data_IF_689855645880
#
_entry.id   IF_689855645880
#
_cell.length_a   1.000
_cell.length_b   1.000
_cell.length_c   1.000
_cell.angle_alpha   90.00
_cell.angle_beta   90.00
_cell.angle_gamma   90.00
#
_symmetry.space_group_name_H-M   'P 1'
#
loop_
_entity.id
_entity.type
_entity.pdbx_description
1 polymer ?
#
# COMPACT_ATOMS: atom_id res chain seq x y z
N UNK A 1 -2.05 -14.87 21.46
CA UNK A 1 -1.76 -15.43 20.09
C UNK A 1 -2.78 -15.79 19.27
N UNK A 2 -3.99 -14.94 18.56
CA UNK A 2 -5.13 -15.37 17.78
C UNK A 2 -4.52 -16.24 16.67
N UNK A 3 -4.43 -17.37 16.29
CA UNK A 3 -3.57 -17.22 14.63
C UNK A 3 -5.06 -17.06 13.94
N UNK A 4 -4.48 -16.88 12.51
CA UNK A 4 -5.25 -16.37 11.44
C UNK A 4 -6.87 -17.08 11.41
N UNK A 5 -7.83 -16.56 12.37
CA UNK A 5 -9.48 -17.03 12.64
C UNK A 5 -9.54 -17.64 10.86
N UNK A 6 -10.46 -18.38 10.65
CA UNK A 6 -11.25 -19.05 9.37
C UNK A 6 -12.14 -18.46 9.16
N UNK A 7 -11.83 -17.47 8.41
CA UNK A 7 -12.83 -16.78 7.49
C UNK A 7 -13.77 -18.15 7.18
N UNK A 8 -15.17 -17.74 7.67
CA UNK A 8 -16.39 -18.36 7.60
C UNK A 8 -17.29 -18.12 6.29
N UNK A 9 -17.98 -19.55 6.01
CA UNK A 9 -17.76 -19.81 4.43
C UNK A 9 -18.95 -18.79 4.22
N UNK A 10 -19.78 -18.48 4.59
CA UNK A 10 -20.72 -17.04 4.64
C UNK A 10 -19.84 -15.31 4.02
N UNK A 11 -18.89 -15.69 4.46
CA UNK A 11 -18.13 -14.50 4.30
C UNK A 11 -17.72 -14.24 3.16
N UNK A 12 -17.07 -15.46 2.86
CA UNK A 12 -16.07 -15.94 1.41
C UNK A 12 -17.42 -15.77 0.16
N UNK A 13 -18.31 -16.20 0.75
CA UNK A 13 -19.36 -16.06 -0.53
C UNK A 13 -19.69 -14.73 -0.99
N UNK A 14 -19.97 -13.98 0.47
CA UNK A 14 -20.43 -12.56 0.08
C UNK A 14 -19.43 -11.62 -0.32
N UNK A 15 -18.05 -12.15 0.07
CA UNK A 15 -16.86 -10.88 -0.71
C UNK A 15 -16.88 -11.79 -2.31
N UNK A 16 -17.32 -12.57 -2.53
CA UNK A 16 -17.05 -12.88 -3.90
C UNK A 16 -18.17 -12.86 -4.88
N UNK A 17 -19.45 -12.92 -4.30
CA UNK A 17 -20.87 -12.22 -4.81
C UNK A 17 -20.51 -11.28 -5.42
N UNK A 18 -19.94 -9.99 -3.96
CA UNK A 18 -19.85 -8.50 -4.38
C UNK A 18 -18.44 -8.45 -5.49
N UNK A 19 -17.27 -9.30 -5.08
CA UNK A 19 -16.17 -9.16 -6.05
C UNK A 19 -16.64 -9.05 -7.66
N UNK A 20 -17.51 -10.47 -7.83
CA UNK A 20 -17.77 -10.31 -8.51
C UNK A 20 -18.97 -9.70 -9.71
N UNK A 21 -19.66 -9.24 -8.58
CA UNK A 21 -20.74 -8.31 -9.57
C UNK A 21 -20.68 -7.09 -9.68
N UNK A 22 -19.93 -6.31 -8.56
CA UNK A 22 -19.39 -4.98 -8.72
C UNK A 22 -17.40 -4.80 -8.32
N UNK A 23 -17.14 -5.48 -8.34
CA UNK A 23 -15.75 -5.63 -8.41
C UNK A 23 -15.40 -5.02 -6.62
N UNK A 24 -13.96 -5.07 -6.27
CA UNK A 24 -13.17 -4.36 -5.04
C UNK A 24 -13.50 -2.98 -4.69
N UNK A 25 -13.81 -2.18 -5.89
CA UNK A 25 -13.89 -0.66 -5.95
C UNK A 25 -15.53 -0.26 -5.46
N UNK A 26 -16.81 -1.50 -5.19
CA UNK A 26 -17.78 -1.33 -4.67
C UNK A 26 -17.91 -1.60 -3.54
N UNK A 27 -18.95 -1.29 -2.43
CA UNK A 27 -19.08 -1.87 -1.41
C UNK A 27 -20.50 -2.40 -1.40
N UNK A 28 -20.86 -3.88 -0.96
CA UNK A 28 -21.59 -4.68 -0.59
C UNK A 28 -23.17 -4.12 -0.47
N UNK A 29 -22.61 -3.01 0.91
CA UNK A 29 -23.32 -2.52 2.13
C UNK A 29 -24.48 -1.32 0.60
N UNK A 30 -23.75 -0.79 -0.34
CA UNK A 30 -24.38 0.26 -1.07
C UNK A 30 -24.94 -0.17 -2.14
N UNK A 31 -24.29 -1.33 -2.97
CA UNK A 31 -24.69 -2.00 -4.14
C UNK A 31 -25.38 -3.30 -4.16
N UNK A 32 -25.93 -3.92 -2.85
CA UNK A 32 -26.09 -5.20 -2.24
C UNK A 32 -27.06 -5.27 -3.48
N UNK A 33 -28.27 -4.58 -3.78
CA UNK A 33 -29.08 -4.93 -4.80
C UNK A 33 -28.60 -5.74 -6.31
N UNK A 34 -27.35 -4.73 -6.34
CA UNK A 34 -26.72 -5.52 -7.93
C UNK A 34 -26.12 -6.75 -7.55
N UNK A 35 -25.43 -7.23 -6.09
CA UNK A 35 -25.34 -8.50 -5.73
C UNK A 35 -26.27 -9.21 -6.10
N UNK A 36 -27.68 -9.17 -5.39
CA UNK A 36 -28.14 -9.88 -5.64
C UNK A 36 -28.84 -9.93 -6.60
N UNK A 37 -29.11 -9.22 -7.49
CA UNK A 37 -29.73 -9.27 -8.75
C UNK A 37 -28.54 -10.07 -9.87
N UNK A 38 -27.54 -9.87 -9.61
CA UNK A 38 -26.38 -10.62 -10.45
C UNK A 38 -26.81 -12.08 -9.85
N UNK A 39 -26.75 -12.51 -8.50
CA UNK A 39 -27.00 -13.69 -8.19
C UNK A 39 -28.13 -14.27 -8.81
N UNK A 40 -29.60 -13.91 -8.75
CA UNK A 40 -30.65 -13.87 -9.55
C UNK A 40 -30.68 -14.25 -11.21
N UNK A 41 -29.96 -13.77 -11.85
CA UNK A 41 -29.64 -13.77 -13.04
C UNK A 41 -28.53 -15.14 -13.27
N UNK A 42 -27.79 -15.39 -12.27
CA UNK A 42 -26.49 -16.48 -12.53
C UNK A 42 -27.86 -17.72 -12.13
N UNK A 43 -28.73 -17.70 -11.11
CA UNK A 43 -29.23 -18.69 -11.07
C UNK A 43 -30.38 -19.30 -11.94
N UNK A 44 -31.21 -17.66 -12.48
CA UNK A 44 -31.83 -18.09 -13.67
C UNK A 44 -30.99 -19.16 -14.92
N UNK A 45 -29.51 -18.16 -15.18
CA UNK A 45 -29.18 -18.92 -16.73
C UNK A 45 -28.94 -20.56 -15.67
N UNK A 46 -28.84 -20.92 -14.58
CA UNK A 46 -28.34 -22.10 -13.88
C UNK A 46 -29.67 -23.34 -14.55
N UNK A 47 -30.54 -22.80 -14.01
CA UNK A 47 -31.94 -23.79 -14.29
C UNK A 47 -32.69 -23.23 -15.67
N UNK A 48 -32.78 -22.08 -16.18
CA UNK A 48 -33.68 -21.56 -17.48
C UNK A 48 -32.77 -21.75 -18.56
N UNK A 49 -31.56 -21.55 -18.51
CA UNK A 49 -30.59 -21.22 -20.15
C UNK A 49 -30.85 -22.39 -20.88
N UNK A 50 -31.70 -22.31 -22.17
CA UNK A 50 -32.14 -23.46 -23.55
C UNK A 50 -31.07 -22.99 -24.27
N UNK A 51 -30.86 -24.32 -24.44
CA UNK A 51 -29.52 -24.72 -25.01
C UNK A 51 -29.69 -24.17 -26.31
N UNK A 52 -29.65 -22.72 -27.29
CA UNK A 52 -30.14 -22.84 -28.41
C UNK A 52 -29.26 -23.16 -29.71
N UNK A 53 -27.64 -23.64 -29.05
CA UNK A 53 -26.42 -24.21 -29.54
C UNK A 53 -27.01 -25.73 -30.07
N UNK A 54 -27.91 -26.54 -30.45
CA UNK A 54 -28.30 -27.31 -31.03
C UNK A 54 -27.05 -27.90 -32.15
N UNK A 55 -26.56 -28.32 -31.92
CA UNK A 55 -25.33 -29.70 -32.68
C UNK A 55 -25.81 -30.29 -31.96
N UNK A 56 -26.19 -32.07 -32.87
CA UNK A 56 -26.48 -33.13 -32.71
C UNK A 56 -27.52 -33.71 -31.92
N UNK A 57 -28.46 -34.31 -32.88
CA UNK A 57 -29.90 -35.34 -31.80
C UNK A 57 -29.63 -36.60 -30.98
N UNK A 58 -27.87 -36.64 -30.93
CA UNK A 58 -27.44 -37.66 -30.35
C UNK A 58 -27.00 -37.92 -28.97
N UNK A 59 -27.82 -37.74 -27.98
CA UNK A 59 -27.06 -38.02 -26.87
C UNK A 59 -28.62 -37.52 -25.54
N UNK A 60 -29.02 -38.73 -24.76
CA UNK A 60 -29.90 -38.59 -23.91
C UNK A 60 -29.97 -37.64 -22.39
N UNK A 61 -28.81 -36.77 -22.81
CA UNK A 61 -28.91 -35.87 -21.67
C UNK A 61 -29.36 -34.29 -22.15
N UNK A 62 -29.76 -33.82 -21.40
CA UNK A 62 -30.03 -32.15 -22.17
C UNK A 62 -28.68 -31.30 -22.04
N UNK A 63 -28.09 -30.99 -22.90
CA UNK A 63 -26.98 -30.21 -22.85
C UNK A 63 -26.57 -29.11 -22.00
N UNK A 64 -27.99 -28.59 -21.47
CA UNK A 64 -28.02 -27.37 -20.91
C UNK A 64 -28.12 -28.00 -19.31
N UNK A 65 -28.72 -29.11 -18.95
CA UNK A 65 -28.42 -29.69 -17.16
C UNK A 65 -26.80 -30.17 -17.33
N UNK A 66 -26.06 -30.50 -18.44
CA UNK A 66 -24.74 -31.05 -18.24
C UNK A 66 -23.71 -29.56 -18.05
N UNK A 67 -24.39 -28.22 -18.76
CA UNK A 67 -23.65 -27.20 -18.70
C UNK A 67 -24.24 -26.74 -17.49
N UNK A 68 -25.17 -26.75 -17.16
CA UNK A 68 -24.97 -25.92 -15.57
C UNK A 68 -24.43 -27.01 -14.78
N UNK A 69 -24.27 -28.24 -14.63
CA UNK A 69 -23.63 -28.99 -13.79
C UNK A 69 -21.92 -28.56 -14.11
N UNK A 70 -21.57 -28.36 -15.36
CA UNK A 70 -19.72 -27.98 -15.15
C UNK A 70 -19.82 -26.87 -14.71
N UNK A 71 -21.20 -25.86 -15.19
CA UNK A 71 -20.59 -24.53 -14.44
C UNK A 71 -20.73 -24.41 -12.80
N UNK A 72 -21.74 -24.95 -12.18
CA UNK A 72 -21.65 -25.73 -10.97
C UNK A 72 -20.15 -26.35 -10.39
N UNK A 73 -19.82 -27.18 -11.16
CA UNK A 73 -18.87 -27.77 -10.18
C UNK A 73 -17.72 -26.56 -10.60
N UNK A 74 -17.64 -25.74 -11.54
CA UNK A 74 -16.39 -25.26 -11.71
C UNK A 74 -16.40 -24.11 -10.29
N UNK A 75 -17.75 -23.77 -10.28
CA UNK A 75 -17.78 -22.70 -8.87
C UNK A 75 -17.75 -23.48 -7.74
N UNK A 76 -17.88 -24.63 -7.44
CA UNK A 76 -18.26 -25.26 -6.24
C UNK A 76 -16.60 -26.11 -5.59
N UNK A 77 -16.31 -27.10 -6.80
CA UNK A 77 -15.31 -27.63 -6.90
C UNK A 77 -14.14 -26.93 -6.25
N UNK A 78 -13.65 -25.85 -6.63
CA UNK A 78 -12.89 -25.07 -5.94
C UNK A 78 -12.39 -24.33 -4.36
N UNK A 79 -14.25 -23.97 -4.57
CA UNK A 79 -14.39 -23.28 -3.14
C UNK A 79 -14.49 -24.54 -1.73
N UNK A 80 -15.30 -25.44 -2.41
CA UNK A 80 -14.75 -26.79 -1.13
C UNK A 80 -13.76 -27.28 -1.02
N UNK A 81 -12.64 -27.07 -1.93
CA UNK A 81 -11.18 -27.49 -1.98
C UNK A 81 -10.22 -26.70 -1.28
N UNK A 82 -10.86 -25.18 -1.36
CA UNK A 82 -10.03 -24.04 -0.29
C UNK A 82 -10.38 -24.50 0.83
N UNK A 83 -11.85 -24.34 1.27
CA UNK A 83 -12.03 -24.73 2.79
C UNK A 83 -11.84 -26.10 3.27
N UNK A 84 -11.78 -26.94 3.19
CA UNK A 84 -10.78 -28.12 3.13
C UNK A 84 -9.49 -27.87 3.47
N UNK A 85 -9.02 -27.33 2.72
CA UNK A 85 -7.71 -27.27 3.00
C UNK A 85 -7.42 -25.77 3.69
N UNK A 86 -8.24 -24.86 3.98
CA UNK A 86 -8.28 -24.08 5.16
C UNK A 86 -8.27 -24.69 6.58
N UNK A 87 -8.74 -26.16 6.28
CA UNK A 87 -9.07 -26.31 8.01
C UNK A 87 -7.18 -26.97 8.30
N UNK A 88 -6.23 -27.05 7.49
CA UNK A 88 -5.09 -27.39 7.80
C UNK A 88 -4.18 -26.00 8.22
N UNK A 89 -4.34 -25.02 7.12
CA UNK A 89 -4.06 -23.62 7.28
C UNK A 89 -4.76 -22.93 6.76
N UNK A 90 -5.20 -21.51 6.97
CA UNK A 90 -5.91 -20.55 6.70
C UNK A 90 -5.47 -19.93 5.61
N UNK A 91 -6.29 -20.41 4.43
CA UNK A 91 -5.60 -19.67 3.06
C UNK A 91 -6.21 -18.86 2.52
N UNK A 92 -7.27 -18.57 2.55
CA UNK A 92 -8.52 -17.46 2.18
C UNK A 92 -7.90 -16.07 2.59
N UNK A 93 -7.31 -15.49 1.75
CA UNK A 93 -7.29 -14.12 2.46
C UNK A 93 -8.10 -13.02 1.89
N UNK A 94 -8.81 -13.14 0.51
CA UNK A 94 -9.78 -12.09 0.06
C UNK A 94 -10.09 -12.95 -1.64
N UNK A 95 -10.88 -12.00 -2.00
CA UNK A 95 -11.97 -12.75 -3.18
C UNK A 95 -10.61 -12.90 -4.98
N UNK A 96 -9.40 -12.45 -4.61
CA UNK A 96 -7.91 -12.42 -5.84
C UNK A 96 -8.10 -13.97 -5.86
N UNK A 97 -7.93 -14.53 -4.60
CA UNK A 97 -7.49 -15.98 -5.06
C UNK A 97 -8.32 -16.76 -5.33
N UNK A 98 -9.52 -16.42 -5.76
CA UNK A 98 -10.80 -16.93 -6.66
C UNK A 98 -11.18 -16.19 -7.63
N UNK A 99 -9.97 -15.83 -8.41
CA UNK A 99 -10.62 -14.52 -9.83
C UNK A 99 -10.74 -15.65 -10.63
N UNK A 100 -10.49 -16.77 -10.73
CA UNK A 100 -10.11 -18.04 -11.71
C UNK A 100 -11.84 -18.16 -11.81
N UNK A 101 -12.57 -18.34 -10.87
CA UNK A 101 -13.82 -18.39 -10.76
C UNK A 101 -15.07 -17.78 -11.51
N UNK A 102 -14.25 -16.74 -11.57
CA UNK A 102 -14.87 -15.38 -12.22
C UNK A 102 -15.78 -15.77 -13.78
N UNK A 103 -15.20 -16.68 -14.73
CA UNK A 103 -15.42 -16.86 -15.76
C UNK A 103 -17.10 -17.51 -15.43
N UNK A 104 -17.22 -18.94 -14.74
CA UNK A 104 -18.43 -19.51 -14.42
C UNK A 104 -19.49 -18.46 -14.10
N UNK A 105 -19.22 -17.52 -13.09
CA UNK A 105 -20.14 -16.80 -12.72
C UNK A 105 -20.93 -16.02 -14.06
N UNK A 106 -20.04 -15.41 -14.86
CA UNK A 106 -20.25 -14.41 -15.64
C UNK A 106 -21.02 -15.10 -16.75
N UNK A 107 -20.53 -16.43 -17.38
CA UNK A 107 -20.85 -17.45 -18.36
C UNK A 107 -22.35 -17.78 -18.01
N UNK A 108 -22.92 -17.89 -16.23
CA UNK A 108 -24.16 -18.20 -15.96
C UNK A 108 -25.02 -16.61 -15.73
N UNK A 109 -24.35 -15.63 -15.35
CA UNK A 109 -25.23 -14.28 -15.42
C UNK A 109 -25.81 -14.18 -17.05
N UNK A 110 -24.62 -14.22 -17.90
CA UNK A 110 -25.00 -14.10 -19.63
C UNK A 110 -25.95 -15.16 -19.81
N UNK A 111 -25.75 -16.22 -19.63
CA UNK A 111 -26.86 -17.10 -19.68
C UNK A 111 -28.15 -17.02 -19.31
N UNK A 112 -28.29 -16.79 -17.88
CA UNK A 112 -29.38 -15.87 -17.49
C UNK A 112 -30.67 -14.88 -18.28
N UNK A 113 -29.43 -13.84 -18.48
CA UNK A 113 -30.17 -12.61 -19.39
C UNK A 113 -30.34 -12.83 -20.93
N UNK A 114 -29.56 -13.89 -21.65
CA UNK A 114 -29.87 -15.05 -22.68
C UNK A 114 -31.41 -15.32 -22.65
N UNK A 115 -32.04 -16.60 -21.66
CA UNK A 115 -32.70 -17.09 -21.43
C UNK A 115 -33.90 -15.91 -21.07
N UNK A 116 -33.51 -14.99 -20.36
CA UNK A 116 -34.82 -13.55 -20.38
C UNK A 116 -34.85 -13.04 -21.49
N UNK A 117 -34.15 -12.55 -22.70
CA UNK A 117 -34.52 -12.17 -23.68
C UNK A 117 -35.32 -13.20 -24.49
N UNK A 118 -35.28 -14.19 -24.30
CA UNK A 118 -35.88 -15.33 -25.04
C UNK A 118 -37.75 -14.38 -24.35
N UNK A 119 -38.33 -14.86 -23.66
CA UNK A 119 -39.94 -13.99 -23.26
C UNK A 119 -39.76 -13.00 -22.98
N UNK A 120 -38.65 -12.04 -22.48
CA UNK A 120 -38.76 -10.68 -21.84
C UNK A 120 -37.92 -9.82 -22.09
N UNK A 121 -37.90 -9.19 -23.40
CA UNK A 121 -36.80 -8.52 -23.57
C UNK A 121 -36.56 -7.60 -23.10
N UNK A 122 -37.72 -6.41 -22.65
CA UNK A 122 -37.38 -5.41 -21.88
C UNK A 122 -36.85 -5.56 -20.58
N UNK A 123 -36.91 -6.90 -19.78
CA UNK A 123 -36.65 -7.52 -18.26
C UNK A 123 -35.00 -8.02 -18.61
N UNK A 124 -34.81 -8.61 -19.71
CA UNK A 124 -33.43 -8.30 -20.17
C UNK A 124 -32.07 -7.20 -20.54
N UNK A 125 -33.17 -6.23 -21.24
CA UNK A 125 -32.14 -5.21 -21.41
C UNK A 125 -32.29 -4.35 -19.92
N UNK A 126 -33.06 -4.21 -18.85
CA UNK A 126 -33.03 -4.26 -17.50
C UNK A 126 -31.64 -4.71 -16.89
N UNK A 127 -31.71 -5.99 -17.11
CA UNK A 127 -30.88 -6.76 -16.69
C UNK A 127 -29.38 -6.76 -16.86
N UNK A 128 -29.37 -6.05 -18.41
CA UNK A 128 -27.83 -5.94 -19.16
C UNK A 128 -27.56 -4.22 -18.46
N UNK A 129 -28.59 -3.68 -18.24
CA UNK A 129 -28.31 -2.46 -17.96
C UNK A 129 -27.86 -2.05 -16.37
N UNK A 130 -28.62 -3.07 -15.90
CA UNK A 130 -27.78 -3.23 -14.08
C UNK A 130 -26.43 -3.95 -13.76
N UNK A 131 -25.97 -4.91 -15.03
CA UNK A 131 -24.38 -5.51 -15.17
C UNK A 131 -23.88 -4.22 -15.70
N UNK A 132 -24.10 -3.40 -16.71
CA UNK A 132 -23.76 -2.70 -17.02
C UNK A 132 -23.16 -1.25 -16.30
N UNK A 133 -24.12 -0.68 -15.53
CA UNK A 133 -24.47 0.07 -14.06
C UNK A 133 -23.31 -0.52 -13.11
N UNK A 134 -23.46 -1.68 -12.49
CA UNK A 134 -22.07 -1.81 -11.46
C UNK A 134 -20.87 -1.88 -12.66
N UNK A 135 -20.33 -2.37 -13.43
CA UNK A 135 -19.28 -2.02 -13.99
C UNK A 135 -18.78 -0.95 -14.24
N UNK A 136 -19.75 -0.06 -14.37
CA UNK A 136 -19.57 1.45 -14.88
C UNK A 136 -19.43 1.97 -13.37
N UNK A 137 -20.15 1.49 -12.53
CA UNK A 137 -19.52 2.48 -11.00
C UNK A 137 -18.40 1.94 -10.50
N UNK A 138 -18.09 0.14 -10.25
CA UNK A 138 -17.11 0.07 -10.45
C UNK A 138 -15.57 0.29 -11.21
N UNK A 139 -15.56 0.74 -12.45
CA UNK A 139 -14.73 1.39 -13.22
C UNK A 139 -14.42 2.74 -12.66
N UNK A 140 -15.82 3.69 -12.38
CA UNK A 140 -15.43 5.16 -12.43
C UNK A 140 -15.22 4.88 -10.89
N UNK A 141 -15.10 4.22 -9.79
CA UNK A 141 -14.83 4.35 -8.64
C UNK A 141 -13.12 4.14 -8.64
N UNK A 142 -12.97 2.83 -9.21
CA UNK A 142 -11.38 2.49 -9.49
C UNK A 142 -10.51 3.93 -9.96
N UNK A 143 -10.88 4.41 -11.32
CA UNK A 143 -10.04 5.28 -11.85
C UNK A 143 -9.85 6.85 -10.88
N UNK A 144 -11.26 7.29 -10.52
CA UNK A 144 -11.48 8.52 -10.44
C UNK A 144 -12.10 9.24 -8.30
N UNK A 145 -11.63 7.67 -7.56
CA UNK A 145 -12.26 7.93 -6.33
C UNK A 145 -10.62 7.47 -5.46
N UNK A 146 -10.28 8.76 -4.86
CA UNK A 146 -8.53 8.19 -4.48
C UNK A 146 -8.62 6.74 -3.58
N UNK A 147 -9.43 6.48 -2.57
CA UNK A 147 -9.57 5.81 -2.01
C UNK A 147 -9.57 4.02 -2.48
N UNK A 148 -9.82 3.85 -3.93
CA UNK A 148 -9.29 3.17 -5.01
C UNK A 148 -8.49 3.19 -5.62
N UNK A 149 -7.42 4.12 -5.20
CA UNK A 149 -6.78 3.93 -6.51
C UNK A 149 -5.61 3.04 -5.89
N UNK A 150 -4.34 3.13 -6.68
CA UNK A 150 -3.27 2.54 -6.53
C UNK A 150 -2.31 3.33 -5.53
N UNK A 151 -1.43 2.48 -4.90
CA UNK A 151 -0.37 2.93 -4.30
C UNK A 151 0.49 3.35 -4.78
N UNK A 152 0.79 5.07 -3.91
CA UNK A 152 1.41 5.75 -4.71
C UNK A 152 3.02 5.57 -4.91
N UNK A 153 3.93 4.58 -5.56
CA UNK A 153 4.95 4.77 -5.16
C UNK A 153 6.11 5.83 -6.04
N UNK A 154 5.59 6.89 -6.74
CA UNK A 154 6.30 7.75 -7.67
C UNK A 154 6.33 8.67 -6.68
N UNK A 155 5.39 9.09 -5.57
CA UNK A 155 5.54 10.15 -4.47
C UNK A 155 6.74 9.58 -3.28
N UNK A 156 6.85 8.82 -2.95
CA UNK A 156 7.99 8.28 -2.03
C UNK A 156 9.28 8.10 -2.69
N UNK A 157 9.52 8.22 -3.89
CA UNK A 157 10.34 7.77 -4.67
C UNK A 157 10.99 9.17 -4.94
N UNK A 158 10.33 9.91 -5.30
CA UNK A 158 10.43 11.64 -5.56
C UNK A 158 10.77 12.19 -4.32
N UNK A 159 10.51 12.05 -3.43
CA UNK A 159 10.59 12.38 -1.66
C UNK A 159 12.08 11.81 -1.39
N UNK A 160 12.42 10.98 -1.84
CA UNK A 160 13.66 10.17 -1.60
C UNK A 160 14.79 10.84 -2.75
N UNK A 161 14.58 10.97 -3.51
CA UNK A 161 15.55 11.54 -4.54
C UNK A 161 15.59 12.69 -4.37
N UNK A 162 14.82 13.62 -4.09
CA UNK A 162 15.33 14.75 -3.43
C UNK A 162 15.91 15.06 -2.26
N UNK A 163 16.06 14.31 -1.78
CA UNK A 163 16.86 14.26 0.13
C UNK A 163 18.03 13.66 -0.11
N UNK A 164 18.05 12.47 -0.83
CA UNK A 164 19.47 11.48 -0.44
C UNK A 164 20.47 12.37 -0.48
N UNK A 165 21.44 12.20 -0.06
CA UNK A 165 22.70 12.80 -0.26
C UNK A 165 24.22 11.70 -0.17
N UNK A 166 25.62 11.88 -0.72
CA UNK A 166 26.64 11.16 -0.77
C UNK A 166 26.47 10.13 1.00
N UNK A 167 26.80 9.01 0.60
CA UNK A 167 26.95 8.17 2.18
C UNK A 167 25.76 7.65 2.91
N UNK A 168 24.56 8.09 2.61
CA UNK A 168 23.18 7.51 2.15
C UNK A 168 23.00 6.07 2.36
N UNK A 169 22.53 5.62 3.01
CA UNK A 169 21.85 3.94 2.56
C UNK A 169 20.57 4.18 3.03
N UNK A 170 19.90 3.07 2.65
CA UNK A 170 18.48 2.67 2.35
C UNK A 170 18.44 0.94 3.11
N UNK A 171 17.52 0.97 3.85
CA UNK A 171 16.90 -0.27 4.49
C UNK A 171 15.55 -0.27 3.99
N UNK A 172 15.67 -1.42 3.24
CA UNK A 172 14.49 -1.97 2.90
C UNK A 172 13.23 -2.97 4.06
N UNK A 173 12.38 -2.99 4.22
CA UNK A 173 11.30 -3.82 5.18
C UNK A 173 11.45 -5.16 4.94
N UNK A 174 11.44 -5.63 3.54
CA UNK A 174 11.34 -6.85 3.40
C UNK A 174 12.44 -7.30 2.08
N UNK A 175 12.94 -8.33 1.58
CA UNK A 175 13.66 -8.45 0.48
C UNK A 175 12.72 -8.42 -0.80
N UNK A 176 11.11 -8.76 -0.13
CA UNK A 176 9.88 -8.92 -1.37
C UNK A 176 10.21 -7.59 -1.61
N UNK A 177 10.33 -6.55 -0.97
CA UNK A 177 10.20 -5.01 -1.68
C UNK A 177 11.53 -4.66 -3.19
N UNK A 178 12.68 -5.71 -3.15
CA UNK A 178 13.44 -4.65 -3.63
C UNK A 178 13.52 -4.87 -5.19
N UNK A 179 12.38 -5.71 -5.78
CA UNK A 179 11.67 -5.49 -7.10
C UNK A 179 11.44 -4.25 -7.63
N UNK A 180 10.25 -4.02 -6.34
CA UNK A 180 10.09 -2.35 -6.37
C UNK A 180 10.58 -1.58 -6.30
N UNK A 181 11.66 -1.46 -5.57
CA UNK A 181 12.40 -0.69 -5.36
C UNK A 181 13.55 -0.87 -6.26
N UNK A 182 14.03 -1.03 -7.60
CA UNK A 182 14.42 -1.48 -8.35
C UNK A 182 14.07 -1.18 -9.67
N UNK A 183 12.44 -0.94 -9.69
CA UNK A 183 11.60 -0.43 -10.67
C UNK A 183 11.76 1.10 -10.69
N UNK A 184 11.46 1.62 -9.52
CA UNK A 184 11.73 3.35 -9.53
C UNK A 184 12.43 3.82 -9.04
N UNK A 185 13.10 3.31 -8.30
CA UNK A 185 14.42 4.33 -7.61
C UNK A 185 15.65 3.74 -7.88
N UNK A 186 16.00 2.76 -8.96
CA UNK A 186 17.12 1.95 -9.04
C UNK A 186 18.22 2.82 -8.98
N UNK A 187 19.61 2.39 -8.55
CA UNK A 187 20.85 3.09 -8.53
C UNK A 187 20.78 4.76 -7.66
N UNK A 188 19.40 5.61 -7.04
CA UNK A 188 19.64 6.18 -6.51
C UNK A 188 20.41 6.18 -5.18
N UNK A 189 20.66 5.16 -4.22
CA UNK A 189 21.53 4.86 -3.29
C UNK A 189 22.13 3.51 -2.82
N UNK A 190 22.82 3.26 -2.30
CA UNK A 190 23.19 1.62 -2.07
C UNK A 190 22.06 1.52 -0.56
N UNK A 191 21.44 0.04 -0.85
CA UNK A 191 20.58 -0.40 -0.15
C UNK A 191 20.65 -2.04 0.38
N UNK A 192 19.83 -1.75 1.23
CA UNK A 192 19.88 -3.59 1.98
C UNK A 192 18.21 -3.92 2.48
N UNK A 193 18.52 -5.11 2.31
CA UNK A 193 16.81 -5.82 3.04
C UNK A 193 17.09 -6.62 4.33
N UNK A 194 16.44 -5.59 5.29
CA UNK A 194 15.94 -6.72 6.57
C UNK A 194 14.94 -6.96 6.75
N UNK A 195 14.34 -7.84 7.30
CA UNK A 195 15.22 -9.37 8.04
C UNK A 195 15.78 -9.96 7.33
N UNK A 196 17.26 -9.81 7.58
CA UNK A 196 17.95 -10.91 6.97
C UNK A 196 17.39 -12.51 6.96
N UNK A 197 16.77 -12.19 5.78
CA UNK A 197 16.08 -14.15 5.24
C UNK A 197 17.31 -15.12 5.27
N UNK A 198 17.00 -15.85 5.53
CA UNK A 198 18.21 -17.47 5.83
C UNK A 198 17.92 -17.99 4.53
N UNK A 199 18.37 -18.61 3.56
CA UNK A 199 18.57 -19.89 2.68
C UNK A 199 17.80 -20.95 3.41
N UNK A 200 17.82 -21.71 5.10
CA UNK A 200 17.60 -22.88 5.95
C UNK A 200 16.14 -22.39 6.57
N UNK A 201 15.25 -21.56 5.88
CA UNK A 201 14.44 -21.11 6.44
C UNK A 201 14.26 -20.82 8.35
N UNK A 202 15.29 -20.57 8.68
CA UNK A 202 15.68 -20.46 10.06
C UNK A 202 14.98 -19.16 11.03
N UNK A 203 14.33 -19.49 12.24
CA UNK A 203 13.62 -17.89 13.16
C UNK A 203 14.56 -17.06 12.37
N UNK A 204 13.52 -15.89 12.71
CA UNK A 204 14.54 -14.40 13.28
C UNK A 204 15.30 -14.37 14.08
N UNK A 205 16.71 -14.06 13.38
CA UNK A 205 17.55 -14.09 14.41
C UNK A 205 17.66 -12.47 14.66
N UNK A 206 17.20 -12.48 16.03
CA UNK A 206 17.13 -10.82 17.04
C UNK A 206 18.43 -10.15 16.78
N UNK A 207 19.85 -11.18 17.03
CA UNK A 207 21.14 -10.55 17.25
C UNK A 207 21.77 -10.09 16.57
N UNK A 208 21.09 -11.03 15.20
CA UNK A 208 22.10 -10.64 13.86
C UNK A 208 21.46 -9.26 13.31
N UNK A 209 19.92 -9.46 13.00
CA UNK A 209 19.76 -8.12 12.58
C UNK A 209 19.35 -6.91 13.64
N UNK A 210 19.79 -6.99 14.75
CA UNK A 210 20.00 -6.01 15.84
C UNK A 210 21.73 -5.37 15.06
N UNK A 211 22.69 -6.31 14.93
CA UNK A 211 23.78 -5.82 15.03
C UNK A 211 24.56 -5.67 13.74
N UNK A 212 23.18 -5.63 12.40
CA UNK A 212 23.07 -5.57 11.15
C UNK A 212 22.82 -4.18 11.20
N UNK A 213 21.75 -3.38 11.95
CA UNK A 213 21.00 -2.09 12.31
C UNK A 213 22.00 -1.32 12.55
N UNK A 214 22.46 -2.02 13.51
CA UNK A 214 23.98 -0.85 14.35
C UNK A 214 25.02 -0.73 13.55
N UNK A 215 25.43 -1.84 12.52
CA UNK A 215 26.40 -1.47 11.95
C UNK A 215 25.92 -0.82 10.92
N UNK A 216 24.79 -0.58 10.50
CA UNK A 216 24.64 0.50 9.11
C UNK A 216 24.57 1.43 9.99
N UNK A 217 23.65 1.63 11.26
CA UNK A 217 23.69 3.24 11.55
C UNK A 217 24.82 3.95 11.45
N UNK A 218 26.05 3.06 12.32
CA UNK A 218 27.33 3.84 13.16
C UNK A 218 28.67 4.01 10.89
N UNK A 219 28.04 2.94 10.13
CA UNK A 219 29.03 3.28 9.34
C UNK A 219 28.58 4.19 8.12
N UNK A 220 26.64 4.95 8.21
CA UNK A 220 26.69 5.90 7.28
C UNK A 220 26.11 7.24 8.11
N UNK A 221 26.34 8.56 7.43
CA UNK A 221 26.13 9.89 7.89
C UNK A 221 24.38 9.46 8.27
N UNK A 222 24.06 8.72 7.22
CA UNK A 222 22.12 8.81 7.60
C UNK A 222 21.71 7.43 7.02
N UNK A 223 20.89 7.01 7.28
CA UNK A 223 19.94 5.75 7.35
C UNK A 223 18.52 6.02 6.93
N UNK A 224 18.35 5.90 5.87
CA UNK A 224 16.69 5.60 5.16
C UNK A 224 16.05 4.60 5.35
N UNK A 225 14.59 4.38 6.19
CA UNK A 225 14.11 3.16 6.15
C UNK A 225 12.76 3.32 4.98
N UNK A 226 12.66 2.43 4.16
CA UNK A 226 11.38 2.40 3.38
C UNK A 226 10.45 0.82 3.88
N UNK A 227 9.80 1.49 4.85
CA UNK A 227 8.32 0.76 5.11
C UNK A 227 7.19 0.30 3.92
N UNK A 228 6.81 -0.62 3.87
CA UNK A 228 6.44 -1.29 2.23
C UNK A 228 5.17 -2.62 2.84
N UNK A 229 4.52 -2.22 3.55
CA UNK A 229 3.37 -3.08 3.94
C UNK A 229 3.79 -3.65 5.59
N UNK A 230 2.95 -4.23 6.14
CA UNK A 230 4.03 -5.48 7.65
C UNK A 230 4.49 -6.51 6.74
N UNK A 231 5.57 -6.65 6.78
CA UNK A 231 6.15 -7.49 6.39
C UNK A 231 6.16 -9.03 6.88
N UNK A 232 5.74 -9.78 6.20
CA UNK A 232 5.57 -11.36 6.86
C UNK A 232 6.73 -11.95 7.63
N UNK A 233 7.94 -11.22 7.12
CA UNK A 233 9.29 -11.93 7.90
C UNK A 233 9.23 -11.07 9.43
N UNK A 234 8.88 -9.54 9.32
CA UNK A 234 9.39 -9.31 10.45
C UNK A 234 7.29 -7.97 10.75
N UNK A 235 6.77 -9.26 11.45
CA UNK A 235 5.20 -8.80 11.74
C UNK A 235 5.60 -7.76 12.87
N UNK A 236 6.39 -7.85 13.90
CA UNK A 236 6.50 -7.09 15.15
C UNK A 236 7.03 -5.50 14.72
N UNK A 237 7.44 -5.29 13.54
CA UNK A 237 8.14 -4.00 13.06
C UNK A 237 9.98 -4.05 14.30
N UNK A 238 10.10 -5.30 14.41
CA UNK A 238 11.84 -5.66 14.97
C UNK A 238 12.50 -4.33 14.70
N UNK A 239 12.92 -5.01 13.34
CA UNK A 239 13.97 -3.69 12.61
C UNK A 239 13.65 -2.33 12.36
N UNK A 240 12.65 -1.56 12.67
CA UNK A 240 12.11 -0.30 13.14
C UNK A 240 12.73 0.10 14.37
N UNK A 241 12.33 -1.09 15.64
CA UNK A 241 12.11 -0.68 16.99
C UNK A 241 14.07 -0.88 17.09
N UNK A 242 14.42 -1.63 16.33
CA UNK A 242 16.20 -1.60 16.81
C UNK A 242 16.56 -0.01 15.68
N UNK A 243 16.29 0.48 14.85
CA UNK A 243 16.49 2.23 14.39
C UNK A 243 16.08 2.85 15.24
N UNK A 244 15.22 2.43 16.11
CA UNK A 244 14.59 3.43 17.32
C UNK A 244 15.37 3.59 18.15
N UNK A 245 16.49 2.50 18.80
CA UNK A 245 17.77 2.26 19.92
C UNK A 245 18.72 2.52 19.55
N UNK A 246 19.27 2.36 18.48
CA UNK A 246 20.45 2.49 17.99
C UNK A 246 20.92 3.84 17.28
N UNK A 247 19.96 4.56 16.55
CA UNK A 247 19.78 5.86 15.85
C UNK A 247 18.56 7.07 16.37
N UNK A 248 18.92 7.96 15.96
CA UNK A 248 17.74 9.24 16.33
C UNK A 248 16.73 9.19 15.14
N UNK A 249 15.49 9.32 15.20
CA UNK A 249 14.66 9.40 13.97
C UNK A 249 14.22 10.83 14.00
N UNK A 250 14.63 11.40 12.61
CA UNK A 250 14.56 12.99 12.26
C UNK A 250 12.81 13.32 11.85
N UNK A 251 12.81 11.75 11.02
CA UNK A 251 11.48 12.60 10.02
C UNK A 251 10.85 11.05 10.16
N UNK A 252 9.53 10.95 9.69
CA UNK A 252 8.61 9.94 9.29
C UNK A 252 7.88 10.85 8.72
N UNK A 253 7.70 10.59 6.84
CA UNK A 253 7.10 10.82 6.00
C UNK A 253 5.91 9.72 5.68
N UNK A 254 4.75 9.60 5.78
CA UNK A 254 4.08 8.95 5.27
C UNK A 254 3.21 8.86 3.84
N UNK A 255 2.80 7.91 2.90
CA UNK A 255 2.74 8.16 1.57
C UNK A 255 1.21 7.49 1.13
N UNK A 256 0.43 7.91 0.18
CA UNK A 256 -0.87 7.46 -0.31
C UNK A 256 -0.30 5.94 -0.27
N UNK A 257 -1.27 5.21 0.36
CA UNK A 257 -1.02 3.65 0.22
C UNK A 257 -2.54 3.08 0.30
N UNK A 258 -3.27 2.32 -0.86
CA UNK A 258 -4.63 1.67 -0.66
C UNK A 258 -4.79 0.52 -0.12
N UNK A 259 -3.12 -0.28 -0.86
CA UNK A 259 -3.30 -1.40 -0.41
C UNK A 259 -2.09 -2.09 0.61
N UNK A 260 -1.42 -0.83 0.45
CA UNK A 260 -0.23 -0.50 1.63
C UNK A 260 0.15 0.55 2.21
N UNK A 261 0.09 0.56 3.67
CA UNK A 261 1.08 1.42 4.42
C UNK A 261 2.08 1.85 3.63
N UNK A 262 2.65 2.88 3.06
CA UNK A 262 4.03 3.47 2.91
C UNK A 262 4.36 4.33 4.15
N UNK A 263 5.74 4.14 4.15
CA UNK A 263 6.28 5.39 5.21
C UNK A 263 8.02 5.14 4.61
N UNK A 264 8.56 6.30 4.83
CA UNK A 264 10.12 6.80 4.63
C UNK A 264 10.49 7.17 5.97
N UNK A 265 10.70 6.94 6.99
CA UNK A 265 11.68 7.04 7.93
C UNK A 265 13.16 7.94 7.57
N UNK A 266 13.53 8.45 8.02
CA UNK A 266 14.84 8.85 8.39
C UNK A 266 15.72 9.30 9.63
N UNK A 267 16.98 8.18 9.89
CA UNK A 267 17.77 8.10 11.29
C UNK A 267 18.92 8.70 10.63
N UNK A 268 19.68 9.08 11.78
CA UNK A 268 20.83 9.93 12.36
C UNK A 268 21.74 8.84 13.29
N UNK A 269 22.69 8.67 12.89
CA UNK A 269 23.73 8.30 13.88
C UNK A 269 23.41 8.88 16.02
N UNK A 270 23.79 10.24 15.89
CA UNK A 270 23.47 10.79 16.88
C UNK A 270 22.60 12.18 16.41
N UNK A 271 22.24 13.02 17.22
CA UNK A 271 22.23 14.76 16.76
C UNK A 271 23.41 15.45 16.64
N UNK A 272 23.54 15.86 15.41
CA UNK A 272 24.74 16.92 15.46
C UNK A 272 25.00 17.79 16.72
N UNK A 273 25.92 17.45 17.50
CA UNK A 273 26.66 18.59 18.86
C UNK A 273 28.08 18.91 17.86
N UNK A 274 27.56 20.31 17.43
CA UNK A 274 28.84 21.28 17.34
C UNK A 274 29.90 21.03 18.03
N UNK A 275 30.87 20.95 18.68
CA UNK A 275 31.86 20.86 19.80
C UNK A 275 33.03 22.29 19.61
N UNK A 276 33.43 22.95 18.55
CA UNK A 276 33.69 23.85 18.31
C UNK A 276 33.15 25.51 17.66
N UNK A 277 33.21 26.22 18.36
CA UNK A 277 32.63 27.57 17.29
C UNK A 277 33.19 27.92 16.06
N UNK A 278 34.68 27.36 16.44
CA UNK A 278 35.40 27.78 14.89
C UNK A 278 34.51 27.17 13.69
N UNK A 279 34.07 26.03 13.24
CA UNK A 279 33.41 25.51 12.67
C UNK A 279 32.02 26.24 12.19
N UNK A 280 32.01 27.20 12.53
CA UNK A 280 30.54 28.12 12.08
C UNK A 280 31.16 28.75 11.08
N UNK A 281 30.42 28.61 9.74
CA UNK A 281 30.65 29.33 8.83
C UNK A 281 30.33 30.78 8.70
N UNK A 282 28.81 31.15 9.02
CA UNK A 282 28.66 32.58 9.39
C UNK A 282 28.52 33.08 11.15
N UNK A 283 29.16 33.04 11.76
CA UNK A 283 28.96 33.62 13.62
C UNK A 283 27.92 34.33 13.64
N UNK A 284 26.55 34.20 14.22
CA UNK A 284 25.55 35.76 14.51
C UNK A 284 25.24 35.33 15.79
N UNK A 285 24.96 36.43 16.67
CA UNK A 285 24.38 36.40 18.09
C UNK A 285 22.91 37.12 18.26
N UNK A 286 21.86 35.93 18.27
CA UNK A 286 20.46 36.20 18.21
C UNK A 286 20.12 35.25 19.27
N UNK A 287 19.30 36.26 20.13
CA UNK A 287 18.92 35.30 21.30
C UNK A 287 17.33 35.37 20.92
N UNK A 288 16.68 33.85 21.31
CA UNK A 288 15.29 33.70 20.89
C UNK A 288 14.47 33.38 22.59
N UNK A 289 13.50 34.18 23.31
CA UNK A 289 13.47 34.11 24.24
C UNK A 289 14.28 34.24 25.34
N UNK A 290 14.57 33.19 26.10
CA UNK A 290 15.25 33.71 27.19
C UNK A 290 16.59 32.52 27.24
N UNK A 291 16.46 31.47 26.30
CA UNK A 291 17.94 30.58 26.43
C UNK A 291 18.32 30.12 25.61
N UNK A 292 17.56 30.13 24.10
CA UNK A 292 17.82 29.82 22.61
C UNK A 292 18.56 30.53 21.86
N UNK A 293 20.09 30.35 21.62
CA UNK A 293 20.85 31.16 20.99
C UNK A 293 20.65 30.74 19.76
N UNK A 294 20.12 31.11 18.28
CA UNK A 294 21.43 31.16 17.32
C UNK A 294 22.69 31.78 17.14
N UNK A 295 23.57 31.05 17.18
CA UNK A 295 24.66 31.31 17.04
C UNK A 295 25.99 31.36 15.67
N UNK A 296 25.37 30.47 14.68
CA UNK A 296 25.09 30.62 13.19
C UNK A 296 24.44 30.20 12.28
N UNK A 297 24.74 30.53 10.92
CA UNK A 297 24.19 29.44 10.42
C UNK A 297 25.24 29.34 8.69
N UNK A 298 24.83 28.56 7.72
CA UNK A 298 25.06 28.69 6.51
C UNK A 298 23.91 28.05 5.46
N UNK A 299 24.08 29.31 4.70
CA UNK A 299 22.72 28.91 3.65
C UNK A 299 23.25 30.06 2.37
N UNK A 300 22.84 29.51 1.44
CA UNK A 300 22.94 29.85 -0.12
C UNK A 300 22.81 31.10 -0.28
N UNK A 301 24.02 32.31 -1.05
CA UNK A 301 23.76 33.06 -1.45
C UNK A 301 22.40 33.65 -2.22
N UNK A 302 22.61 32.90 -3.14
CA UNK A 302 21.39 32.59 -4.37
C UNK A 302 20.64 31.35 -4.69
N UNK A 303 19.32 31.53 -4.73
CA UNK A 303 18.65 30.02 -4.91
C UNK A 303 17.55 30.21 -6.45
N UNK A 304 17.47 29.23 -6.97
CA UNK A 304 16.95 29.60 -8.27
C UNK A 304 15.23 29.29 -8.06
N UNK A 305 14.68 30.09 -8.54
CA UNK A 305 13.16 29.61 -8.52
C UNK A 305 12.94 28.42 -8.64
N UNK A 306 11.71 28.01 -7.69
CA UNK A 306 11.53 26.29 -7.77
C UNK A 306 13.24 25.48 -7.21
N UNK A 307 13.86 25.68 -6.69
CA UNK A 307 15.00 25.15 -6.69
C UNK A 307 14.96 24.92 -4.93
N UNK A 308 15.43 24.01 -4.30
CA UNK A 308 15.85 23.82 -2.98
C UNK A 308 16.75 23.88 -2.47
N UNK A 309 16.56 24.69 -1.08
CA UNK A 309 18.30 25.43 -0.62
C UNK A 309 18.27 24.12 0.82
N UNK A 310 19.71 24.16 1.10
CA UNK A 310 19.78 23.71 2.84
C UNK A 310 20.05 24.98 3.37
N UNK A 311 19.37 24.85 4.21
CA UNK A 311 20.19 26.09 5.68
C UNK A 311 20.50 25.01 6.70
N UNK A 312 21.63 25.26 7.09
CA UNK A 312 22.28 24.96 8.29
C UNK A 312 21.88 25.81 9.30
N UNK A 313 21.59 25.80 10.50
CA UNK A 313 21.39 26.28 11.49
C UNK A 313 22.15 26.43 12.66
N UNK A 314 23.56 26.91 13.29
CA UNK A 314 24.28 26.24 14.57
C UNK A 314 23.24 26.87 15.63
N UNK A 315 22.69 26.43 16.67
CA UNK A 315 21.93 26.91 17.85
C UNK A 315 22.84 26.43 19.13
N UNK A 316 22.58 27.23 20.29
CA UNK A 316 23.48 27.31 21.60
C UNK A 316 21.96 27.40 22.75
N UNK A 317 22.05 26.39 24.02
CA UNK A 317 21.00 26.75 24.71
C UNK A 317 22.37 27.13 26.11
N UNK A 318 21.46 28.66 26.35
CA UNK A 318 22.40 29.43 27.73
C UNK A 318 21.88 28.14 28.84
N UNK A 319 21.13 27.56 28.77
CA UNK A 319 20.23 26.86 30.07
C UNK A 319 19.48 25.38 29.80
N UNK A 320 19.73 24.79 30.46
CA UNK A 320 18.65 23.58 30.28
C UNK A 320 17.07 24.01 29.90
N UNK A 321 16.44 23.65 28.53
CA UNK A 321 14.91 23.75 28.45
C UNK A 321 14.42 22.96 29.09
N UNK A 322 12.74 22.45 28.98
CA UNK A 322 12.09 21.52 29.68
C UNK A 322 11.39 21.73 28.72
N UNK A 323 11.24 22.36 27.16
CA UNK A 323 10.23 22.01 26.03
C UNK A 323 11.23 22.17 25.13
N UNK A 324 10.02 21.09 24.00
CA UNK A 324 10.62 21.01 23.00
C UNK A 324 10.54 22.59 22.08
N UNK A 325 11.14 22.52 21.32
CA UNK A 325 11.50 24.12 20.33
C UNK A 325 11.14 23.46 18.59
N UNK A 326 10.23 24.53 18.03
CA UNK A 326 9.85 24.56 16.70
C UNK A 326 10.85 25.30 16.19
N UNK A 327 11.17 25.04 14.76
CA UNK A 327 11.74 26.23 14.18
C UNK A 327 10.95 26.20 12.51
N UNK A 328 10.75 27.55 12.44
CA UNK A 328 10.74 27.50 11.17
C UNK A 328 11.29 28.77 9.85
N UNK A 329 11.81 28.55 9.03
CA UNK A 329 12.07 29.28 8.06
C UNK A 329 11.58 29.82 7.09
N UNK A 330 11.19 31.17 6.71
CA UNK A 330 11.10 32.47 5.39
C UNK A 330 12.09 33.00 4.92
N UNK A 331 11.91 32.79 3.64
CA UNK A 331 12.23 33.26 2.75
C UNK A 331 11.53 34.56 2.44
N UNK A 332 11.51 35.94 2.98
CA UNK A 332 10.79 37.11 2.57
C UNK A 332 11.18 38.00 1.78
N UNK A 333 10.84 38.83 1.05
CA UNK A 333 11.44 39.83 0.08
C UNK A 333 10.88 41.57 0.87
N UNK A 334 11.36 42.40 0.12
CA UNK A 334 11.53 43.95 1.31
C UNK A 334 9.69 44.27 1.03
N UNK A 335 9.33 43.68 0.95
CA UNK A 335 7.77 44.08 0.88
C UNK A 335 6.81 43.10 1.93
N UNK A 336 7.71 42.29 2.37
CA UNK A 336 6.77 41.04 3.62
C UNK A 336 6.44 39.70 2.43
N UNK A 337 6.41 39.47 1.28
CA UNK A 337 5.96 38.30 0.45
C UNK A 337 6.99 37.35 0.94
N UNK A 338 6.28 36.27 1.22
CA UNK A 338 6.82 34.61 1.59
C UNK A 338 7.25 34.34 -0.56
N UNK A 339 8.48 34.26 -0.50
CA UNK A 339 8.78 33.12 -1.70
C UNK A 339 9.46 31.99 -1.35
N UNK A 340 9.49 31.65 -0.21
CA UNK A 340 10.01 29.93 0.33
C UNK A 340 9.36 29.93 1.83
N UNK A 341 9.12 28.31 2.56
CA UNK A 341 9.00 28.41 3.52
C UNK A 341 9.55 26.96 4.06
N UNK A 342 9.55 26.27 5.18
CA UNK A 342 9.92 25.36 5.96
C UNK A 342 9.84 25.68 6.91
N UNK A 343 9.11 25.04 8.03
CA UNK A 343 8.44 24.24 9.31
C UNK A 343 9.35 23.21 9.34
N UNK A 344 9.45 22.95 10.86
CA UNK A 344 9.71 21.88 11.66
C UNK A 344 8.13 21.22 12.39
N UNK A 345 7.83 19.81 12.09
CA UNK A 345 6.68 19.43 12.28
C UNK A 345 7.02 19.04 14.01
#
# INVERSE_FOLDING_TARGET
>A
MSGPSSVSLDVILLDLLNSFSVGISADARDLGWIDAAMLTLFAFGIFFATPRFQISKERNVPYAFRNSIILLAFLVIPLTALQLATLYRPLYQNSRYFIALSPAFYLGVAAGIAALAEKFKLAAVAALAIFLLGAGISLNNLFFVPRYGKDDHRAWTDYLRARVRPGDVLILNSPHTEALFNYYARDLLPYTTLPILRADAAPFDEMENRNAVRDLVRAHPRVWYLALHVPFDDPDARIEKFLDAEGVRIERTNFPGVSTAISLSQFLPALPVLRDRADIARPVNFLFGASLRLVGFDAPAQIESGARAIVKLDWQLDQPVGEDFGASLRVVDNAGAVWGEWDSL
#
